data_IF_773999419735
#
_entry.id   IF_773999419735
#
_cell.length_a   1.000
_cell.length_b   1.000
_cell.length_c   1.000
_cell.angle_alpha   90.00
_cell.angle_beta   90.00
_cell.angle_gamma   90.00
#
_symmetry.space_group_name_H-M   'P 1'
#
loop_
_entity.id
_entity.type
_entity.pdbx_description
1 polymer ?
#
# COMPACT_ATOMS: atom_id res chain seq x y z
N UNK A 1 -16.61 -18.50 30.56
CA UNK A 1 -14.76 -17.99 30.69
C UNK A 1 -14.98 -15.98 30.54
N UNK A 2 -14.25 -15.31 31.43
CA UNK A 2 -14.78 -13.76 30.80
C UNK A 2 -13.92 -13.32 29.42
N UNK A 3 -12.85 -14.03 29.35
CA UNK A 3 -11.60 -13.45 28.08
C UNK A 3 -12.41 -13.96 26.74
N UNK A 4 -13.20 -15.12 26.43
CA UNK A 4 -13.98 -15.11 25.47
C UNK A 4 -15.20 -14.67 25.49
N UNK A 5 -15.92 -14.22 26.29
CA UNK A 5 -17.41 -13.36 26.28
C UNK A 5 -16.68 -11.89 25.76
N UNK A 6 -15.38 -11.70 26.20
CA UNK A 6 -15.23 -9.78 26.29
C UNK A 6 -15.00 -10.01 24.12
N UNK A 7 -14.14 -11.37 23.93
CA UNK A 7 -14.12 -11.41 22.31
C UNK A 7 -15.13 -11.51 21.62
N UNK A 8 -15.88 -12.19 21.73
CA UNK A 8 -17.38 -12.47 21.16
C UNK A 8 -18.23 -11.25 20.81
N UNK A 9 -18.18 -10.50 22.59
CA UNK A 9 -19.00 -9.28 22.37
C UNK A 9 -18.60 -8.48 21.34
N UNK A 10 -16.60 -8.20 21.12
CA UNK A 10 -15.51 -7.17 20.49
C UNK A 10 -15.89 -7.83 19.10
N UNK A 11 -16.10 -9.57 18.25
CA UNK A 11 -16.32 -9.71 17.38
C UNK A 11 -17.96 -9.10 17.01
N UNK A 12 -18.82 -8.79 17.42
CA UNK A 12 -20.04 -8.65 16.91
C UNK A 12 -20.17 -7.18 15.89
N UNK A 13 -19.32 -6.46 16.44
CA UNK A 13 -18.85 -5.23 15.50
C UNK A 13 -17.67 -4.58 14.80
N UNK A 14 -16.51 -5.45 14.79
CA UNK A 14 -15.28 -5.55 13.91
C UNK A 14 -15.21 -6.95 13.26
N UNK A 15 -14.43 -6.84 12.46
CA UNK A 15 -14.39 -8.22 11.19
C UNK A 15 -12.84 -8.72 11.97
N UNK A 16 -13.39 -10.10 11.62
CA UNK A 16 -12.30 -11.27 12.48
C UNK A 16 -11.38 -10.93 12.24
N UNK A 17 -10.44 -10.30 11.46
CA UNK A 17 -9.14 -9.70 10.92
C UNK A 17 -8.72 -8.95 12.30
N UNK A 18 -9.77 -7.82 12.25
CA UNK A 18 -9.00 -6.98 13.83
C UNK A 18 -9.59 -7.38 15.10
N UNK A 19 -10.63 -8.60 15.16
CA UNK A 19 -10.52 -9.30 16.26
C UNK A 19 -9.16 -9.90 16.64
N UNK A 20 -8.88 -10.90 15.15
CA UNK A 20 -7.71 -11.46 15.42
C UNK A 20 -6.47 -11.23 16.03
N UNK A 21 -6.34 -9.61 15.34
CA UNK A 21 -5.30 -8.70 16.36
C UNK A 21 -5.40 -8.28 17.27
N UNK A 22 -6.55 -8.19 18.49
CA UNK A 22 -6.95 -7.88 19.59
C UNK A 22 -6.28 -8.99 20.09
N UNK A 23 -7.07 -10.22 19.26
CA UNK A 23 -6.85 -11.23 20.85
C UNK A 23 -5.15 -11.66 20.30
N UNK A 24 -4.43 -11.27 19.42
CA UNK A 24 -2.99 -12.01 19.69
C UNK A 24 -2.22 -10.79 21.04
N UNK A 25 -2.50 -9.92 21.07
CA UNK A 25 -2.03 -8.61 22.07
C UNK A 25 -2.56 -9.54 23.50
N UNK A 26 -4.03 -9.75 23.77
CA UNK A 26 -4.30 -10.61 24.87
C UNK A 26 -3.35 -11.76 24.94
N UNK A 27 -3.76 -12.93 24.09
CA UNK A 27 -2.52 -13.83 24.29
C UNK A 27 -1.27 -13.91 25.10
N UNK A 28 -0.91 -12.52 24.11
CA UNK A 28 0.74 -12.42 24.11
C UNK A 28 0.73 -12.14 25.82
N UNK A 29 -0.09 -11.00 26.18
CA UNK A 29 -0.11 -10.80 27.75
C UNK A 29 -0.02 -11.92 28.82
N UNK A 30 -1.25 -13.12 28.17
CA UNK A 30 -1.35 -14.12 29.25
C UNK A 30 -0.84 -14.70 28.96
N UNK A 31 0.56 -14.93 27.90
CA UNK A 31 1.16 -16.12 27.88
C UNK A 31 2.32 -15.45 28.75
N UNK A 32 2.55 -14.51 28.62
CA UNK A 32 3.65 -13.90 29.80
C UNK A 32 3.61 -13.76 31.02
N UNK A 33 2.28 -13.75 31.99
CA UNK A 33 1.51 -13.97 32.94
C UNK A 33 1.77 -15.19 33.45
N UNK A 34 1.51 -16.14 32.27
CA UNK A 34 1.43 -17.55 32.42
C UNK A 34 3.43 -17.81 32.60
N UNK A 35 4.06 -17.59 32.27
CA UNK A 35 5.50 -17.93 32.17
C UNK A 35 5.99 -17.54 33.46
N UNK A 36 5.40 -16.25 34.00
CA UNK A 36 6.21 -15.85 35.22
C UNK A 36 5.33 -16.28 36.59
N UNK A 37 4.54 -17.59 36.60
CA UNK A 37 4.03 -17.86 37.66
C UNK A 37 2.45 -17.00 37.78
N UNK A 38 2.06 -16.32 37.24
CA UNK A 38 1.07 -15.01 37.68
C UNK A 38 -0.51 -15.66 37.38
N UNK A 39 -0.34 -16.68 36.64
CA UNK A 39 -1.38 -17.66 36.06
C UNK A 39 -1.44 -19.31 36.24
N UNK A 40 -2.33 -20.09 36.78
CA UNK A 40 -2.04 -21.09 36.62
C UNK A 40 -2.31 -22.25 35.48
N UNK A 41 -2.64 -21.47 33.86
CA UNK A 41 -2.90 -21.42 33.14
C UNK A 41 -3.07 -20.83 31.66
N UNK A 42 -2.44 -21.12 31.20
CA UNK A 42 -2.54 -19.92 29.78
C UNK A 42 -3.73 -20.18 28.93
N UNK A 43 -4.71 -19.76 29.54
CA UNK A 43 -5.82 -19.26 29.22
C UNK A 43 -5.71 -19.01 27.50
N UNK A 44 -4.89 -17.82 27.62
CA UNK A 44 -5.01 -17.68 26.02
C UNK A 44 -5.13 -18.50 24.40
N UNK A 45 -4.69 -19.32 24.76
CA UNK A 45 -4.60 -20.37 23.78
C UNK A 45 -5.72 -20.74 23.79
N UNK A 46 -6.59 -21.40 25.05
CA UNK A 46 -8.26 -21.68 24.84
C UNK A 46 -9.37 -20.81 23.73
N UNK A 47 -8.83 -19.21 24.01
CA UNK A 47 -10.05 -17.95 23.42
C UNK A 47 -9.78 -18.46 21.76
N UNK A 48 -10.71 -18.21 20.95
CA UNK A 48 -11.43 -18.61 19.61
C UNK A 48 -11.53 -17.11 19.06
N UNK A 49 -11.08 -17.10 18.08
CA UNK A 49 -11.99 -15.77 17.30
C UNK A 49 -12.86 -15.93 16.66
N UNK A 50 -14.03 -15.12 16.61
CA UNK A 50 -15.09 -14.98 16.09
C UNK A 50 -15.10 -13.45 15.05
N UNK A 51 -16.17 -13.55 14.26
CA UNK A 51 -16.58 -12.38 13.59
C UNK A 51 -16.76 -12.23 12.29
N UNK A 52 -17.25 -11.58 11.47
CA UNK A 52 -17.59 -11.40 9.82
C UNK A 52 -16.12 -11.06 9.37
N UNK A 53 -15.65 -12.24 8.36
CA UNK A 53 -15.15 -12.83 7.18
C UNK A 53 -15.49 -10.87 6.26
N UNK A 54 -14.39 -9.96 6.18
CA UNK A 54 -14.41 -8.97 5.03
C UNK A 54 -14.39 -8.95 4.03
N UNK A 55 -15.20 -9.34 2.94
CA UNK A 55 -14.89 -9.23 1.90
C UNK A 55 -13.91 -8.24 1.13
N UNK A 56 -12.96 -8.12 0.58
CA UNK A 56 -11.54 -7.86 0.47
C UNK A 56 -12.20 -6.35 -0.74
N UNK A 57 -12.78 -5.06 -0.77
CA UNK A 57 -13.26 -4.85 -1.73
C UNK A 57 -11.71 -4.46 -2.54
N UNK A 58 -12.22 -4.53 -3.60
CA UNK A 58 -10.69 -4.26 -4.78
C UNK A 58 -10.57 -2.89 -5.04
N UNK A 59 -10.01 -1.78 -4.57
CA UNK A 59 -9.96 -0.26 -4.05
C UNK A 59 -8.99 -0.28 -5.17
N UNK A 60 -8.50 -0.63 -5.51
CA UNK A 60 -7.23 -0.31 -6.80
C UNK A 60 -8.47 0.50 -8.35
N UNK A 61 -8.12 1.29 -8.88
CA UNK A 61 -8.72 1.77 -9.99
C UNK A 61 -7.97 1.02 -11.05
N UNK A 62 -9.26 0.92 -12.40
CA UNK A 62 -8.97 0.50 -13.40
C UNK A 62 -7.54 1.40 -14.14
N UNK A 63 -7.49 0.40 -15.65
CA UNK A 63 -6.14 1.15 -16.25
C UNK A 63 -6.87 2.53 -17.26
N UNK A 64 -8.01 2.22 -17.56
CA UNK A 64 -8.56 3.62 -17.72
C UNK A 64 -9.05 4.26 -16.94
N UNK A 65 -9.22 4.32 -15.88
CA UNK A 65 -9.46 5.23 -14.89
C UNK A 65 -7.57 6.27 -14.41
N UNK A 66 -7.42 5.09 -14.11
CA UNK A 66 -5.51 5.03 -14.20
C UNK A 66 -5.40 6.42 -14.89
N UNK A 67 -5.66 6.27 -16.31
CA UNK A 67 -5.16 6.43 -17.30
C UNK A 67 -5.76 8.30 -17.33
N UNK A 68 -7.33 8.31 -17.31
CA UNK A 68 -8.06 9.30 -16.68
C UNK A 68 -7.22 10.13 -16.21
N UNK A 69 -6.88 9.75 -14.67
CA UNK A 69 -6.63 10.91 -13.77
C UNK A 69 -4.87 10.86 -13.95
N UNK A 70 -4.07 10.25 -14.41
CA UNK A 70 -2.67 10.48 -14.74
C UNK A 70 -2.92 11.76 -15.92
N UNK A 71 -3.59 11.70 -16.41
CA UNK A 71 -4.11 12.92 -17.78
C UNK A 71 -3.98 13.90 -17.51
N UNK A 72 -4.91 14.13 -16.87
CA UNK A 72 -5.77 15.18 -15.66
C UNK A 72 -4.55 16.09 -14.70
N UNK A 73 -3.81 14.92 -14.30
CA UNK A 73 -2.84 15.40 -13.17
C UNK A 73 -1.19 16.08 -13.94
N UNK A 74 -1.21 15.42 -14.99
CA UNK A 74 0.08 16.08 -15.44
C UNK A 74 -0.39 17.79 -16.38
N UNK A 75 -1.90 18.07 -16.54
CA UNK A 75 -2.11 19.18 -16.83
C UNK A 75 -1.61 20.04 -16.32
N UNK A 76 -1.58 21.52 -16.67
CA UNK A 76 -0.91 22.67 -15.97
C UNK A 76 -1.81 23.01 -15.15
N UNK A 77 -1.32 23.69 -13.81
CA UNK A 77 -1.59 24.30 -12.75
C UNK A 77 -2.33 23.76 -11.52
N UNK A 78 -1.12 22.53 -11.09
CA UNK A 78 -1.52 21.65 -10.15
C UNK A 78 -1.34 22.37 -8.70
N UNK A 79 -2.11 21.51 -7.87
CA UNK A 79 -1.88 22.12 -6.71
C UNK A 79 -0.43 21.07 -5.89
N UNK A 80 -0.32 21.02 -4.87
CA UNK A 80 0.48 20.33 -4.16
C UNK A 80 0.03 19.38 -3.45
N UNK A 81 -0.90 19.35 -3.58
CA UNK A 81 -1.86 18.09 -2.80
C UNK A 81 -2.06 16.76 -4.23
N UNK A 82 -2.40 17.75 -5.68
CA UNK A 82 -2.72 16.91 -6.76
C UNK A 82 -1.21 16.45 -7.42
N UNK A 83 -0.43 16.99 -7.03
CA UNK A 83 1.16 16.71 -7.46
C UNK A 83 1.59 14.84 -6.40
N UNK A 84 1.39 15.27 -5.24
CA UNK A 84 1.76 14.18 -4.31
C UNK A 84 0.76 12.85 -5.02
N UNK A 85 -0.27 13.23 -5.33
CA UNK A 85 -1.74 11.96 -5.98
C UNK A 85 -0.91 11.34 -7.22
N UNK A 86 -0.18 12.35 -8.26
CA UNK A 86 0.60 12.15 -9.33
C UNK A 86 1.65 11.13 -8.95
N UNK A 87 1.99 11.73 -7.81
CA UNK A 87 3.56 10.73 -7.44
C UNK A 87 3.55 9.78 -6.70
N UNK A 88 2.14 9.44 -5.63
CA UNK A 88 1.75 8.37 -5.30
C UNK A 88 1.03 6.99 -6.64
N UNK A 89 0.73 7.84 -7.89
CA UNK A 89 0.15 7.34 -9.17
C UNK A 89 1.23 6.42 -9.75
N UNK A 90 2.65 7.39 -10.04
CA UNK A 90 3.24 7.06 -10.53
C UNK A 90 4.77 6.32 -9.85
N UNK A 91 4.58 6.25 -8.97
CA UNK A 91 5.55 5.26 -8.28
C UNK A 91 5.15 4.54 -7.05
N UNK A 92 3.93 4.27 -6.66
CA UNK A 92 3.46 3.35 -5.99
C UNK A 92 4.07 4.12 -4.45
N UNK A 93 4.60 5.16 -3.95
CA UNK A 93 5.25 4.77 -3.30
C UNK A 93 3.90 4.97 -2.02
N UNK A 94 4.42 5.00 -0.95
CA UNK A 94 2.97 4.58 0.61
C UNK A 94 3.03 6.44 0.70
N UNK A 95 1.60 6.94 1.19
CA UNK A 95 1.28 7.94 1.72
C UNK A 95 2.37 8.53 2.41
N UNK A 96 2.84 7.99 3.78
CA UNK A 96 3.71 8.32 4.37
C UNK A 96 5.26 8.22 3.80
N UNK A 97 5.82 7.67 3.04
CA UNK A 97 6.76 7.87 2.19
C UNK A 97 6.92 9.43 1.71
N UNK A 98 5.81 9.35 0.92
CA UNK A 98 5.73 11.02 0.32
C UNK A 98 5.72 11.70 1.23
N UNK A 99 5.31 11.78 2.44
CA UNK A 99 4.87 13.08 3.29
C UNK A 99 6.71 13.12 4.09
N UNK A 100 7.48 12.23 3.69
CA UNK A 100 8.81 12.28 4.47
C UNK A 100 9.67 12.63 3.48
N UNK A 101 9.05 13.35 2.05
CA UNK A 101 9.75 13.48 1.32
C UNK A 101 11.07 15.04 1.37
N UNK A 102 11.96 14.71 1.27
CA UNK A 102 12.53 16.48 1.65
C UNK A 102 13.39 16.23 0.24
N UNK A 103 13.44 17.77 0.07
CA UNK A 103 14.62 18.67 -0.84
C UNK A 103 15.56 17.72 -1.43
N UNK A 104 16.54 17.25 -0.10
CA UNK A 104 17.91 16.49 -0.20
C UNK A 104 17.56 15.08 -0.58
N UNK A 105 15.86 14.34 -1.08
CA UNK A 105 15.89 13.39 -1.35
C UNK A 105 15.19 13.09 -2.92
N UNK A 106 15.55 14.46 -3.34
CA UNK A 106 14.97 14.65 -4.96
C UNK A 106 16.30 14.24 -5.91
N UNK A 107 16.94 13.74 -6.18
CA UNK A 107 17.59 13.39 -7.61
C UNK A 107 16.99 14.06 -9.31
N UNK A 108 17.63 14.09 -10.25
CA UNK A 108 17.55 14.32 -11.48
C UNK A 108 16.73 13.26 -11.33
N UNK A 109 15.07 13.63 -12.03
CA UNK A 109 14.21 12.10 -12.61
C UNK A 109 13.93 11.21 -11.76
N UNK A 110 14.29 11.41 -10.63
CA UNK A 110 14.22 10.17 -9.49
C UNK A 110 13.99 10.87 -7.80
N UNK A 111 13.20 10.25 -7.37
CA UNK A 111 13.01 10.42 -5.48
C UNK A 111 13.57 9.21 -4.92
N UNK A 112 14.08 9.96 -3.85
CA UNK A 112 14.99 8.33 -2.53
C UNK A 112 13.82 8.55 -1.48
N UNK A 113 13.49 7.39 -1.37
CA UNK A 113 12.88 6.87 -0.04
C UNK A 113 13.58 6.63 0.71
N UNK A 114 13.80 7.55 2.16
CA UNK A 114 14.49 7.56 2.99
C UNK A 114 13.64 7.59 3.97
N UNK A 115 12.83 8.51 4.78
CA UNK A 115 11.43 8.12 5.73
C UNK A 115 10.38 8.09 5.10
N UNK A 116 9.51 7.38 6.18
CA UNK A 116 8.35 7.88 5.89
C UNK A 116 7.65 8.40 7.45
N UNK A 117 6.53 9.55 6.97
CA UNK A 117 5.87 9.74 8.30
C UNK A 117 4.51 8.97 8.77
N UNK A 118 3.86 8.62 9.85
CA UNK A 118 2.83 8.13 10.25
C UNK A 118 1.89 9.22 11.03
N UNK A 119 0.70 9.19 10.76
CA UNK A 119 0.47 9.96 11.95
C UNK A 119 -0.12 9.60 13.09
N UNK A 120 -0.19 8.41 13.39
CA UNK A 120 -0.06 7.58 15.10
C UNK A 120 1.92 7.84 15.86
N UNK A 121 2.56 8.03 14.93
CA UNK A 121 4.00 7.76 15.60
C UNK A 121 4.74 8.90 15.21
N UNK A 122 5.44 9.33 15.92
CA UNK A 122 6.68 10.45 16.02
C UNK A 122 7.59 9.68 15.11
N UNK A 123 7.66 8.40 15.16
CA UNK A 123 8.70 8.42 14.43
C UNK A 123 9.07 7.83 13.16
N UNK A 124 10.21 8.80 12.08
CA UNK A 124 10.04 8.74 10.85
C UNK A 124 10.87 7.99 9.81
N UNK A 125 11.53 6.64 11.02
CA UNK A 125 11.92 5.74 10.38
C UNK A 125 11.13 4.97 9.57
N UNK A 126 12.17 4.45 8.07
CA UNK A 126 11.43 3.49 8.01
C UNK A 126 11.23 1.57 8.55
N UNK A 127 10.38 0.79 8.24
CA UNK A 127 10.59 -0.17 9.22
C UNK A 127 11.35 -1.01 8.81
N UNK A 128 11.63 -1.27 7.81
CA UNK A 128 13.07 -2.05 6.92
C UNK A 128 13.65 -0.92 6.42
N UNK A 129 15.31 -2.18 6.33
CA UNK A 129 16.18 -1.45 5.12
C UNK A 129 16.28 -1.74 3.81
N UNK A 130 15.12 -2.64 3.59
CA UNK A 130 14.86 -2.85 2.28
C UNK A 130 13.87 -1.65 2.10
N UNK A 131 12.89 -0.57 2.36
CA UNK A 131 12.23 0.42 2.14
C UNK A 131 12.98 1.41 1.70
N UNK A 132 14.37 1.72 2.05
CA UNK A 132 15.06 2.51 1.15
C UNK A 132 14.86 2.14 -0.19
N UNK A 133 14.92 2.93 -0.98
CA UNK A 133 14.86 3.23 -2.57
C UNK A 133 14.83 3.99 -2.94
N UNK A 134 15.01 3.63 -4.41
CA UNK A 134 15.08 5.24 -5.68
C UNK A 134 14.06 4.67 -6.44
N UNK A 135 13.65 5.88 -6.76
CA UNK A 135 11.88 5.62 -7.85
C UNK A 135 12.05 6.24 -9.19
N UNK A 136 12.63 5.88 -10.21
CA UNK A 136 12.49 7.44 -11.15
C UNK A 136 11.20 7.37 -11.43
N UNK A 137 11.12 8.83 -12.31
CA UNK A 137 10.39 9.61 -12.55
C UNK A 137 10.33 10.02 -14.22
N UNK A 138 8.85 9.89 -14.96
CA UNK A 138 8.85 10.73 -15.80
C UNK A 138 9.70 12.20 -16.10
N UNK A 139 10.02 12.66 -16.59
CA UNK A 139 10.92 14.18 -16.35
C UNK A 139 9.51 15.19 -16.16
N UNK A 140 8.18 15.23 -16.56
CA UNK A 140 7.48 15.73 -16.64
C UNK A 140 6.60 15.92 -14.99
N UNK A 141 6.98 14.79 -14.69
CA UNK A 141 6.27 14.40 -13.30
C UNK A 141 7.85 15.22 -12.17
N UNK A 142 8.65 14.91 -12.29
CA UNK A 142 10.04 15.53 -12.19
C UNK A 142 9.79 17.36 -11.56
N UNK A 143 10.08 17.38 -13.06
CA UNK A 143 9.31 19.40 -13.28
C UNK A 143 8.49 19.73 -12.27
N UNK A 144 7.05 19.14 -12.55
CA UNK A 144 6.30 19.40 -11.49
C UNK A 144 6.66 19.38 -9.84
N UNK A 145 7.44 17.98 -9.55
CA UNK A 145 8.02 17.94 -8.29
C UNK A 145 8.68 19.29 -7.99
N UNK A 146 9.89 19.52 -8.75
CA UNK A 146 10.44 20.82 -8.47
C UNK A 146 10.00 21.71 -8.33
N UNK A 147 8.96 22.09 -8.75
CA UNK A 147 8.03 23.66 -8.62
C UNK A 147 7.33 23.85 -7.12
N UNK A 148 6.97 22.74 -6.13
CA UNK A 148 6.52 23.03 -5.34
C UNK A 148 7.75 23.34 -4.27
N UNK A 149 7.53 24.56 -3.71
CA UNK A 149 8.54 25.14 -2.38
C UNK A 149 8.50 24.20 -1.58
N UNK A 150 9.66 23.88 -0.60
CA UNK A 150 9.45 23.28 0.75
C UNK A 150 9.02 23.89 1.82
N UNK A 151 8.49 22.91 2.50
CA UNK A 151 7.61 23.83 3.79
C UNK A 151 9.08 23.92 4.69
N UNK A 152 9.00 25.24 5.71
CA UNK A 152 9.27 25.47 7.08
C UNK A 152 10.11 24.06 8.09
N UNK A 153 8.90 23.27 7.99
CA UNK A 153 9.64 21.86 8.82
C UNK A 153 11.09 21.54 7.68
N UNK A 154 11.01 21.59 6.67
CA UNK A 154 11.67 20.63 5.76
C UNK A 154 11.47 19.97 4.69
N UNK A 155 10.06 19.47 4.70
CA UNK A 155 9.20 18.81 3.69
C UNK A 155 8.68 19.23 2.70
N UNK A 156 8.11 18.38 1.70
CA UNK A 156 7.85 18.78 0.44
C UNK A 156 6.34 19.33 0.77
N UNK A 157 6.13 18.15 1.14
CA UNK A 157 4.77 18.14 1.47
C UNK A 157 4.22 18.26 2.85
N UNK A 158 3.12 18.71 2.92
CA UNK A 158 2.25 18.89 4.33
C UNK A 158 1.79 17.53 5.13
N UNK A 159 2.69 16.94 5.98
CA UNK A 159 2.08 15.91 6.91
C UNK A 159 0.89 16.25 7.56
N UNK A 160 0.32 17.06 7.42
CA UNK A 160 -1.19 17.19 8.33
C UNK A 160 -2.36 16.56 7.33
N UNK A 161 -1.85 14.85 7.34
CA UNK A 161 -2.12 14.54 6.64
C UNK A 161 -4.48 13.87 7.05
N UNK A 162 -5.25 14.76 7.88
CA UNK A 162 -6.08 13.91 7.97
C UNK A 162 -6.72 14.44 7.03
N UNK A 163 -6.56 15.60 6.24
CA UNK A 163 -7.69 16.30 5.31
C UNK A 163 -6.90 14.82 3.73
N UNK A 164 -6.64 15.08 3.81
CA UNK A 164 -5.91 14.19 2.26
C UNK A 164 -6.15 13.29 2.15
N UNK A 165 -7.22 12.36 2.56
CA UNK A 165 -8.06 10.98 2.17
C UNK A 165 -9.17 11.82 1.71
N UNK A 166 -10.32 12.78 2.67
CA UNK A 166 -10.78 13.57 1.99
C UNK A 166 -10.71 14.65 0.63
N UNK A 167 -9.71 15.01 0.33
CA UNK A 167 -9.12 15.93 -0.32
C UNK A 167 -9.59 14.60 -2.20
N UNK A 168 -8.34 13.54 -1.77
CA UNK A 168 -8.38 12.66 -2.67
C UNK A 168 -9.81 12.06 -3.23
N UNK A 169 -11.22 11.93 -1.96
CA UNK A 169 -12.13 11.78 -2.43
C UNK A 169 -12.90 12.45 -3.88
N UNK A 170 -13.10 14.02 -3.26
CA UNK A 170 -13.35 15.41 -3.98
C UNK A 170 -13.01 15.05 -4.99
N UNK A 171 -11.15 14.43 -5.24
CA UNK A 171 -10.73 15.14 -6.65
C UNK A 171 -11.68 13.68 -7.60
N UNK A 172 -11.11 12.12 -6.80
CA UNK A 172 -12.27 11.51 -7.64
C UNK A 172 -13.86 11.27 -8.46
N UNK A 173 -14.36 12.02 -7.57
CA UNK A 173 -15.68 12.60 -7.86
C UNK A 173 -15.75 13.26 -8.51
N UNK A 174 -15.08 14.43 -8.37
CA UNK A 174 -15.25 15.45 -9.66
C UNK A 174 -14.83 15.35 -11.16
N UNK A 175 -13.48 13.92 -11.31
CA UNK A 175 -13.62 13.35 -12.24
C UNK A 175 -14.00 12.38 -12.85
N UNK A 176 -15.52 11.86 -11.87
CA UNK A 176 -16.02 10.30 -11.90
C UNK A 176 -15.91 9.20 -12.04
N UNK A 177 -14.58 9.14 -11.17
CA UNK A 177 -13.84 7.79 -11.04
C UNK A 177 -14.29 7.03 -9.85
N UNK A 178 -14.14 6.15 -9.64
CA UNK A 178 -14.28 4.76 -8.58
C UNK A 178 -13.23 5.51 -7.31
N UNK A 179 -13.96 5.40 -6.05
CA UNK A 179 -13.40 5.84 -4.87
C UNK A 179 -12.32 5.25 -4.79
N UNK A 180 -11.05 5.23 -4.27
CA UNK A 180 -9.41 4.77 -4.07
C UNK A 180 -9.07 5.59 -2.99
N UNK A 181 -8.30 5.02 -2.00
CA UNK A 181 -7.01 5.75 -1.14
C UNK A 181 -5.97 5.83 -1.63
N UNK A 182 -4.90 6.04 -1.11
CA UNK A 182 -3.76 6.50 -1.32
C UNK A 182 -3.05 5.09 -1.34
N UNK A 183 -3.28 4.24 -0.18
CA UNK A 183 -2.86 2.91 -0.89
C UNK A 183 -3.39 2.13 -1.97
N UNK A 184 -4.77 2.48 -2.37
CA UNK A 184 -5.57 1.96 -3.46
C UNK A 184 -4.79 2.83 -4.74
N UNK A 185 -4.44 3.93 -4.90
CA UNK A 185 -3.53 4.39 -5.79
C UNK A 185 -2.27 3.55 -6.08
N UNK A 186 -1.54 3.23 -4.95
CA UNK A 186 -0.19 2.00 -5.08
C UNK A 186 -0.53 0.62 -5.32
N UNK A 187 -1.70 0.21 -5.56
CA UNK A 187 -2.52 -0.80 -5.92
C UNK A 187 -2.44 -0.82 -7.52
N UNK A 188 -3.15 0.32 -7.38
CA UNK A 188 -2.97 0.52 -9.17
C UNK A 188 -1.97 0.70 -9.75
N UNK A 189 -1.14 1.44 -8.97
CA UNK A 189 0.29 1.29 -9.59
C UNK A 189 0.85 -0.14 -10.13
N UNK A 190 0.67 -1.03 -8.92
CA UNK A 190 1.15 -2.48 -8.85
C UNK A 190 0.40 -3.08 -9.81
N UNK A 191 -0.90 -2.91 -10.25
CA UNK A 191 -1.94 -3.72 -11.28
C UNK A 191 -1.23 -2.95 -12.73
N UNK A 192 -0.89 -2.08 -12.95
CA UNK A 192 -0.67 -1.22 -14.01
C UNK A 192 0.83 -1.77 -14.72
N UNK A 193 1.63 -1.96 -13.57
CA UNK A 193 2.75 -2.77 -13.61
C UNK A 193 2.87 -4.66 -14.33
N UNK A 194 1.60 -4.74 -13.41
CA UNK A 194 1.82 -6.35 -13.93
C UNK A 194 0.78 -6.57 -15.35
N UNK A 195 0.22 -5.79 -15.79
CA UNK A 195 -0.37 -6.06 -17.08
C UNK A 195 0.81 -5.48 -18.16
N UNK A 196 1.83 -5.29 -17.69
CA UNK A 196 3.78 -5.38 -18.56
C UNK A 196 3.37 -6.65 -18.66
N UNK A 197 3.95 -7.24 -19.96
CA UNK A 197 5.06 -8.34 -20.02
C UNK A 197 6.29 -8.42 -19.97
N UNK A 198 6.83 -7.40 -19.99
CA UNK A 198 8.00 -6.97 -19.95
C UNK A 198 8.68 -6.68 -18.80
N UNK A 199 7.74 -6.32 -17.59
CA UNK A 199 8.09 -6.34 -16.24
C UNK A 199 7.96 -6.92 -15.34
N UNK A 200 9.47 -7.71 -15.05
CA UNK A 200 9.45 -8.63 -13.64
C UNK A 200 8.75 -8.12 -12.39
N UNK A 201 8.84 -9.67 -11.85
CA UNK A 201 7.85 -9.66 -10.41
C UNK A 201 8.86 -8.86 -9.73
N UNK A 202 10.14 -9.20 -9.75
CA UNK A 202 11.52 -9.23 -8.81
C UNK A 202 11.47 -7.13 -8.62
N UNK A 203 11.24 -6.97 -9.94
CA UNK A 203 11.52 -5.17 -10.06
C UNK A 203 10.05 -4.55 -9.51
N UNK A 204 8.83 -4.81 -9.61
CA UNK A 204 7.91 -4.65 -9.21
C UNK A 204 7.61 -5.02 -7.29
N UNK A 205 8.22 -5.67 -6.94
CA UNK A 205 8.90 -5.97 -5.32
C UNK A 205 9.76 -5.02 -4.94
N UNK A 206 10.73 -4.63 -5.58
CA UNK A 206 11.78 -4.02 -5.32
C UNK A 206 11.49 -2.52 -5.15
N UNK A 207 10.26 -2.26 -6.67
CA UNK A 207 9.97 -1.20 -6.75
C UNK A 207 8.69 -0.51 -5.73
N UNK A 208 8.08 -1.45 -5.20
CA UNK A 208 7.47 -1.32 -3.79
C UNK A 208 7.96 -1.43 -2.78
N UNK A 209 8.98 -1.78 -2.48
CA UNK A 209 9.21 -1.63 -1.09
C UNK A 209 9.22 -2.80 -0.46
N UNK A 210 8.56 -3.79 -0.98
CA UNK A 210 8.19 -4.94 -0.09
C UNK A 210 9.41 -5.70 0.98
N UNK A 211 9.10 -6.28 1.74
CA UNK A 211 10.11 -6.82 2.66
C UNK A 211 10.27 -8.60 1.82
N UNK A 212 9.34 -8.90 1.14
CA UNK A 212 9.21 -10.20 1.24
C UNK A 212 8.12 -10.04 -0.58
N UNK A 213 8.90 -10.91 -1.21
CA UNK A 213 8.13 -10.79 -2.89
C UNK A 213 6.61 -11.99 -2.56
N UNK A 214 6.48 -12.40 -1.74
CA UNK A 214 5.60 -13.56 -1.61
C UNK A 214 4.11 -12.39 -1.60
N UNK A 215 4.26 -10.75 -0.56
CA UNK A 215 3.32 -10.07 -0.96
C UNK A 215 2.84 -9.59 -2.23
N UNK A 216 3.74 -9.49 -3.08
CA UNK A 216 3.81 -9.12 -4.49
C UNK A 216 3.03 -10.18 -5.36
N UNK A 217 3.97 -11.19 -5.25
CA UNK A 217 2.99 -12.72 -6.04
C UNK A 217 1.23 -12.46 -5.41
N UNK A 218 1.04 -12.98 -4.52
CA UNK A 218 -0.34 -12.66 -3.70
C UNK A 218 -0.83 -11.92 -4.35
N UNK A 219 -0.55 -10.38 -4.47
CA UNK A 219 -1.44 -8.97 -5.51
C UNK A 219 -1.50 -9.51 -6.39
N UNK A 220 -0.52 -10.43 -7.65
CA UNK A 220 -0.51 -10.59 -9.15
C UNK A 220 -1.33 -11.64 -8.79
N UNK A 221 -1.46 -12.78 -7.96
CA UNK A 221 -2.52 -13.77 -8.33
C UNK A 221 -3.83 -13.45 -8.28
N UNK A 222 -3.89 -12.06 -6.87
CA UNK A 222 -5.58 -11.80 -6.91
C UNK A 222 -6.20 -10.89 -8.23
N UNK A 223 -5.12 -9.69 -8.51
CA UNK A 223 -5.41 -8.78 -9.86
C UNK A 223 -5.87 -9.60 -11.45
N UNK A 224 -4.76 -10.72 -11.51
CA UNK A 224 -4.86 -11.45 -12.61
C UNK A 224 -5.18 -12.45 -13.22
N UNK A 225 -6.39 -13.26 -12.11
CA UNK A 225 -6.51 -14.79 -12.53
C UNK A 225 -7.10 -15.20 -13.56
N UNK A 226 -7.20 -14.74 -14.33
CA UNK A 226 -7.15 -14.75 -15.99
C UNK A 226 -6.02 -14.76 -16.50
N UNK A 227 -5.23 -14.16 -16.46
CA UNK A 227 -3.91 -14.23 -17.06
C UNK A 227 -2.72 -15.40 -16.52
N UNK A 228 -3.62 -16.62 -15.83
CA UNK A 228 -2.75 -17.75 -15.27
C UNK A 228 -3.65 -18.62 -16.37
N UNK A 229 -5.09 -18.87 -17.23
CA UNK A 229 -5.54 -19.51 -17.64
C UNK A 229 -4.79 -19.40 -19.60
N UNK A 230 -3.88 -18.08 -19.52
CA UNK A 230 -3.25 -17.63 -20.43
C UNK A 230 -2.07 -18.08 -20.46
N UNK A 231 -1.38 -18.37 -19.68
CA UNK A 231 0.38 -18.65 -19.07
C UNK A 231 0.19 -19.99 -19.22
N UNK A 232 -0.97 -20.87 -18.44
CA UNK A 232 -1.10 -22.27 -18.90
C UNK A 232 -0.79 -22.79 -20.56
N UNK A 233 -1.63 -22.06 -21.12
CA UNK A 233 -1.91 -21.94 -22.72
C UNK A 233 -0.24 -21.99 -23.59
N UNK A 234 0.51 -20.65 -23.36
CA UNK A 234 1.34 -20.10 -23.74
C UNK A 234 3.04 -21.21 -23.23
N UNK A 235 2.73 -21.87 -22.05
CA UNK A 235 3.42 -22.98 -21.50
C UNK A 235 3.45 -24.60 -22.38
N UNK A 236 2.23 -24.33 -22.72
CA UNK A 236 1.55 -25.81 -23.72
C UNK A 236 2.17 -25.76 -25.05
N UNK A 237 1.95 -24.30 -25.36
CA UNK A 237 2.49 -24.16 -26.91
C UNK A 237 3.70 -24.11 -26.88
N UNK A 238 4.72 -23.52 -26.17
CA UNK A 238 6.19 -23.19 -26.18
C UNK A 238 6.74 -25.05 -25.58
N UNK A 239 6.12 -25.89 -25.17
CA UNK A 239 6.58 -27.24 -25.15
C UNK A 239 6.61 -27.85 -26.39
N UNK A 240 5.08 -27.80 -26.67
CA UNK A 240 4.65 -28.32 -28.47
C UNK A 240 5.94 -27.57 -29.26
N UNK A 241 6.28 -26.53 -29.10
CA UNK A 241 7.20 -25.89 -30.40
C UNK A 241 8.69 -26.35 -29.78
N UNK A 242 8.89 -27.08 -28.47
CA UNK A 242 10.47 -27.76 -28.61
C UNK A 242 10.03 -29.26 -29.13
N UNK A 243 9.19 -29.45 -29.55
CA UNK A 243 8.65 -31.33 -30.51
C UNK A 243 9.01 -31.63 -32.18
N UNK A 244 9.39 -30.11 -32.56
CA UNK A 244 9.88 -29.82 -34.22
C UNK A 244 11.14 -29.64 -33.81
#
# INVERSE_FOLDING_TARGET
MIVQSKIDDYSENHSRKTTTEVLLKIRTALSYAYGHGLLATDFGKLVKTRGKVSEKKNISLSITEMKILRQYLLRAHKDEFEIMVLLALETGARRGELLGLRPEYIEENAILIRESISPTSNDTELKTKKSRRKLSLNHDVWELLMSIKPKKNGYIFDPDGFKQSEKLGRLLERLGLSKTTFHGLRDTHASFLFSSEKISIDYISQRLGHSNIQTTMNYYLTLMPEKKHQQDADALDFLNSLSE
#
